data_IF_900722443315
#
_entry.id   IF_900722443315
#
_cell.length_a   1.000
_cell.length_b   1.000
_cell.length_c   1.000
_cell.angle_alpha   90.00
_cell.angle_beta   90.00
_cell.angle_gamma   90.00
#
_symmetry.space_group_name_H-M   'P 1'
#
loop_
_entity.id
_entity.type
_entity.pdbx_description
1 polymer ?
#
# COMPACT_ATOMS: atom_id res chain seq x y z
N UNK A 1 -21.26 -2.30 -6.32
CA UNK A 1 -19.95 -3.42 -6.82
C UNK A 1 -19.76 -4.16 -5.54
N UNK A 2 -19.34 -4.89 -5.66
CA UNK A 2 -18.32 -6.10 -4.87
C UNK A 2 -17.58 -5.52 -4.40
N UNK A 3 -16.60 -5.43 -3.33
CA UNK A 3 -14.92 -5.05 -3.12
C UNK A 3 -14.34 -5.93 -3.67
N UNK A 4 -12.99 -6.37 -3.92
CA UNK A 4 -11.71 -6.76 -4.04
C UNK A 4 -11.66 -7.55 -3.10
N UNK A 5 -10.76 -8.38 -3.42
CA UNK A 5 -10.17 -9.24 -2.33
C UNK A 5 -8.79 -8.92 -2.57
N UNK A 6 -7.91 -8.37 -1.46
CA UNK A 6 -6.57 -7.94 -1.08
C UNK A 6 -6.48 -8.88 0.14
N UNK A 7 -4.53 -9.00 -0.37
CA UNK A 7 -3.97 -10.10 -0.16
C UNK A 7 -2.78 -9.64 0.25
N UNK A 8 -2.54 -9.96 1.64
CA UNK A 8 -1.19 -9.40 2.39
C UNK A 8 -0.69 -10.57 3.45
N UNK A 9 0.76 -10.90 3.30
CA UNK A 9 1.56 -11.27 3.93
C UNK A 9 2.82 -10.78 4.90
N UNK A 10 3.31 -11.08 5.98
CA UNK A 10 4.02 -10.97 6.63
C UNK A 10 5.65 -11.05 5.95
N UNK A 11 6.19 -10.82 6.04
CA UNK A 11 7.75 -10.90 5.60
C UNK A 11 8.70 -11.75 6.03
N UNK A 12 8.16 -12.53 7.28
CA UNK A 12 8.36 -13.51 7.31
C UNK A 12 7.57 -15.09 6.92
N UNK A 13 6.75 -14.94 6.31
CA UNK A 13 5.80 -15.49 5.78
C UNK A 13 6.49 -15.98 4.40
N UNK A 14 6.82 -17.38 3.86
CA UNK A 14 7.15 -17.78 2.62
C UNK A 14 6.18 -19.29 1.49
N UNK A 15 5.05 -19.33 2.38
CA UNK A 15 4.16 -20.28 2.08
C UNK A 15 2.99 -19.32 1.75
N UNK A 16 1.86 -20.47 0.66
CA UNK A 16 0.58 -19.91 0.36
C UNK A 16 -0.11 -20.10 1.62
N UNK A 17 0.10 -20.56 2.51
CA UNK A 17 -1.02 -20.57 3.56
C UNK A 17 -0.32 -19.10 4.65
N UNK A 18 0.53 -18.41 4.49
CA UNK A 18 1.18 -17.22 5.12
C UNK A 18 0.10 -15.90 4.82
N UNK A 19 -0.36 -16.13 3.76
CA UNK A 19 -1.44 -15.24 2.93
C UNK A 19 -2.67 -15.00 3.96
N UNK A 20 -3.01 -13.39 4.20
CA UNK A 20 -3.90 -13.27 4.98
C UNK A 20 -4.69 -12.66 3.89
N UNK A 21 -6.32 -13.05 3.09
CA UNK A 21 -7.40 -12.27 2.57
C UNK A 21 -8.26 -11.31 3.35
N UNK A 22 -8.24 -10.49 2.75
CA UNK A 22 -9.29 -9.71 3.11
C UNK A 22 -10.04 -9.40 2.12
N UNK A 23 -11.66 -9.70 2.56
CA UNK A 23 -12.50 -9.84 1.09
C UNK A 23 -12.98 -8.96 1.37
N UNK A 24 -13.62 -8.04 -0.02
CA UNK A 24 -15.00 -7.16 -0.43
C UNK A 24 -14.20 -5.73 0.31
N UNK A 25 -12.56 -5.43 0.05
CA UNK A 25 -11.85 -4.44 0.30
C UNK A 25 -11.51 -3.97 -0.33
N UNK A 26 -12.45 -2.30 -0.18
CA UNK A 26 -12.22 -0.53 -1.36
C UNK A 26 -11.07 -0.80 -1.59
N UNK A 27 -9.87 -0.76 -2.67
CA UNK A 27 -8.93 -0.68 -2.42
C UNK A 27 -8.95 0.36 -4.18
N UNK A 28 -7.67 1.62 -3.71
CA UNK A 28 -6.98 2.55 -4.12
C UNK A 28 -5.41 2.69 -4.34
N UNK A 29 -5.00 2.63 -5.79
CA UNK A 29 -3.57 3.24 -5.89
C UNK A 29 -3.41 4.27 -6.48
N UNK A 30 -2.64 4.72 -5.87
CA UNK A 30 -1.79 6.17 -6.25
C UNK A 30 -0.26 6.05 -6.82
N UNK A 31 -0.09 6.14 -8.26
CA UNK A 31 1.45 5.68 -8.59
C UNK A 31 2.15 7.61 -8.68
N UNK A 32 3.23 7.58 -8.10
CA UNK A 32 3.46 9.04 -8.43
C UNK A 32 5.07 9.06 -8.42
N UNK A 33 5.73 9.90 -9.66
CA UNK A 33 6.84 9.70 -9.86
C UNK A 33 7.49 10.83 -9.28
N UNK A 34 9.29 10.49 -8.97
CA UNK A 34 9.39 12.28 -8.44
C UNK A 34 10.21 12.74 -9.45
N UNK A 35 9.81 13.66 -9.66
CA UNK A 35 10.12 14.77 -10.61
C UNK A 35 10.82 16.02 -9.24
N UNK A 36 12.02 16.89 -10.61
CA UNK A 36 12.82 17.35 -9.67
C UNK A 36 12.22 18.82 -11.11
N UNK A 37 11.57 20.08 -10.50
CA UNK A 37 11.74 21.27 -11.36
C UNK A 37 12.57 22.21 -11.14
N UNK A 38 13.42 22.76 -12.25
CA UNK A 38 14.57 23.65 -11.98
C UNK A 38 13.76 24.86 -12.74
N UNK A 39 13.70 25.90 -11.74
CA UNK A 39 13.18 27.64 -12.43
C UNK A 39 14.88 28.26 -12.84
N UNK A 40 14.82 28.46 -14.22
CA UNK A 40 15.83 29.38 -14.25
C UNK A 40 15.58 30.35 -15.17
N UNK A 41 16.02 31.77 -13.84
CA UNK A 41 15.74 33.00 -13.82
C UNK A 41 16.78 33.58 -15.01
N UNK A 42 16.10 34.20 -16.51
CA UNK A 42 17.37 34.74 -17.05
C UNK A 42 16.85 34.67 -18.87
N UNK A 43 16.25 32.61 -18.54
CA UNK A 43 16.28 32.58 -20.01
C UNK A 43 14.89 32.14 -20.01
N UNK A 44 14.33 31.77 -21.37
CA UNK A 44 13.10 31.77 -21.51
C UNK A 44 12.77 29.93 -21.46
N UNK A 45 12.65 29.56 -20.16
CA UNK A 45 12.58 27.99 -19.91
C UNK A 45 12.49 27.58 -18.48
N UNK A 46 10.98 26.28 -18.13
CA UNK A 46 11.45 25.70 -16.62
C UNK A 46 12.18 24.38 -17.48
N UNK A 47 13.04 24.09 -17.02
CA UNK A 47 13.44 22.34 -16.83
C UNK A 47 12.91 21.62 -15.95
N UNK A 48 11.98 20.45 -16.47
CA UNK A 48 11.50 19.34 -15.67
C UNK A 48 12.44 18.07 -15.85
N UNK A 49 12.25 17.51 -14.79
CA UNK A 49 13.77 16.29 -14.95
C UNK A 49 12.60 15.20 -14.19
N UNK A 50 12.48 14.33 -14.91
CA UNK A 50 12.07 13.25 -14.47
C UNK A 50 13.17 12.05 -14.02
N UNK A 51 13.34 12.29 -12.61
CA UNK A 51 14.07 10.92 -11.69
C UNK A 51 13.92 9.07 -11.98
N UNK A 52 12.55 8.70 -12.76
CA UNK A 52 12.58 7.37 -13.03
C UNK A 52 12.35 6.60 -11.37
N UNK A 53 12.48 7.62 -11.12
CA UNK A 53 11.76 6.56 -9.09
C UNK A 53 10.17 6.73 -9.23
N UNK A 54 9.31 5.99 -9.30
CA UNK A 54 7.86 5.72 -9.12
C UNK A 54 7.99 5.15 -7.78
N UNK A 55 6.97 5.35 -7.13
CA UNK A 55 6.22 4.96 -5.69
C UNK A 55 4.74 4.85 -5.93
N UNK A 56 4.40 3.54 -5.63
CA UNK A 56 2.96 3.35 -5.55
C UNK A 56 2.47 3.25 -3.62
N UNK A 57 1.24 4.29 -3.78
CA UNK A 57 0.65 4.06 -2.67
C UNK A 57 -0.17 3.46 -2.57
N UNK A 58 -0.83 1.91 -1.81
CA UNK A 58 -2.03 1.18 -1.74
C UNK A 58 -2.75 1.96 -0.42
N UNK A 59 -4.21 2.60 -0.79
CA UNK A 59 -4.90 2.70 0.17
C UNK A 59 -6.05 1.45 0.41
N UNK A 60 -6.37 0.70 0.93
CA UNK A 60 -7.06 -0.01 1.45
C UNK A 60 -8.18 -0.21 2.62
N UNK A 61 -9.30 -0.01 2.20
CA UNK A 61 -10.62 0.48 3.21
C UNK A 61 -11.50 -0.52 3.21
N UNK A 62 -12.49 -0.97 4.43
CA UNK A 62 -13.32 -1.87 4.15
C UNK A 62 -13.97 -1.81 5.84
N UNK A 63 -15.01 -2.89 5.75
CA UNK A 63 -14.85 -3.37 7.37
C UNK A 63 -14.33 -5.07 7.72
N UNK A 64 -13.51 -5.27 9.10
CA UNK A 64 -13.33 -6.48 9.50
C UNK A 64 -13.24 -6.61 10.42
N UNK A 65 -13.10 -7.88 11.15
CA UNK A 65 -13.79 -8.42 12.72
C UNK A 65 -12.23 -8.02 13.45
N UNK A 66 -12.44 -7.38 14.86
CA UNK A 66 -11.29 -7.36 15.75
C UNK A 66 -9.86 -7.82 15.96
N UNK A 67 -10.38 -9.20 15.43
CA UNK A 67 -9.32 -9.99 15.81
C UNK A 67 -8.72 -10.54 14.43
N UNK A 68 -8.86 -10.43 13.05
CA UNK A 68 -8.83 -9.61 11.81
C UNK A 68 -7.32 -8.90 11.87
N UNK A 69 -8.30 -7.81 12.04
CA UNK A 69 -7.11 -6.40 12.85
C UNK A 69 -5.68 -7.17 13.42
N UNK A 70 -6.19 -7.21 15.08
CA UNK A 70 -5.15 -8.05 14.96
C UNK A 70 -3.77 -8.58 15.00
N UNK A 71 -4.50 -9.77 13.55
CA UNK A 71 -3.31 -10.18 13.37
C UNK A 71 -2.82 -9.14 12.08
N UNK A 72 -3.35 -8.23 11.54
CA UNK A 72 -2.76 -7.11 10.51
C UNK A 72 -2.01 -6.53 11.33
N UNK A 73 -2.41 -5.78 12.50
CA UNK A 73 -1.61 -5.00 13.54
C UNK A 73 0.13 -5.73 14.12
N UNK A 74 -0.14 -7.15 13.98
CA UNK A 74 0.70 -7.85 14.19
C UNK A 74 2.17 -7.63 13.13
N UNK A 75 1.63 -7.80 11.89
CA UNK A 75 1.79 -7.30 10.55
C UNK A 75 3.10 -5.83 10.58
N UNK A 76 2.25 -5.28 11.11
CA UNK A 76 2.24 -3.31 11.47
C UNK A 76 3.76 -3.35 12.15
N UNK A 77 3.84 -4.09 13.18
CA UNK A 77 4.46 -4.10 14.10
C UNK A 77 5.89 -4.61 14.12
N UNK A 78 5.71 -5.75 12.88
CA UNK A 78 6.74 -6.31 12.67
C UNK A 78 8.12 -6.45 11.62
N UNK A 79 7.14 -5.39 10.81
CA UNK A 79 7.76 -4.45 9.39
C UNK A 79 8.53 -5.22 8.28
N UNK A 80 7.80 -4.74 7.20
CA UNK A 80 8.71 -4.67 5.60
C UNK A 80 7.07 -6.04 5.26
N UNK A 81 5.97 -6.09 5.14
CA UNK A 81 5.24 -7.04 4.84
C UNK A 81 4.98 -7.20 3.18
N UNK A 82 4.54 -8.46 2.82
CA UNK A 82 4.51 -8.20 1.33
C UNK A 82 3.18 -8.48 0.99
N UNK A 83 2.30 -7.50 -0.20
CA UNK A 83 1.31 -7.79 -1.09
C UNK A 83 0.64 -8.65 -2.74
N UNK A 84 -0.10 -8.65 -2.93
CA UNK A 84 -0.08 -9.58 -3.96
C UNK A 84 -0.63 -7.82 -4.73
N UNK A 85 0.10 -7.47 -5.51
CA UNK A 85 -0.49 -6.10 -6.30
C UNK A 85 -2.24 -6.42 -6.87
N UNK A 86 -3.21 -5.80 -6.43
CA UNK A 86 -4.56 -5.81 -6.93
C UNK A 86 -4.78 -5.43 -8.68
N UNK A 87 -3.57 -5.20 -9.08
CA UNK A 87 -3.66 -4.52 -10.57
C UNK A 87 -2.76 -5.04 -11.42
N UNK A 88 -1.19 -5.56 -11.34
CA UNK A 88 -0.09 -5.86 -11.45
C UNK A 88 0.24 -7.39 -11.80
N UNK A 89 -0.82 -7.81 -10.92
CA UNK A 89 -0.84 -9.84 -10.80
C UNK A 89 1.07 -10.00 -9.98
N UNK A 90 1.38 -8.95 -9.85
CA UNK A 90 2.78 -9.28 -8.82
C UNK A 90 2.92 -9.13 -7.35
N UNK A 91 3.87 -10.10 -6.61
CA UNK A 91 4.06 -9.98 -5.12
C UNK A 91 5.24 -8.22 -5.05
N UNK A 92 4.31 -7.69 -4.54
CA UNK A 92 5.91 -6.06 -3.96
C UNK A 92 5.85 -6.60 -2.11
N UNK A 93 6.66 -5.83 -1.75
CA UNK A 93 7.36 -5.28 -0.90
C UNK A 93 6.53 -4.09 -0.58
N UNK A 94 6.31 -3.84 0.80
CA UNK A 94 5.16 -2.81 0.99
C UNK A 94 5.90 -2.56 2.66
N UNK A 95 5.36 -1.13 2.91
CA UNK A 95 5.72 -0.58 4.37
C UNK A 95 4.48 0.14 4.65
N UNK A 96 4.12 -0.16 5.82
CA UNK A 96 2.52 0.18 6.25
C UNK A 96 3.20 2.01 6.41
N UNK A 97 2.58 2.75 6.07
CA UNK A 97 2.40 4.29 6.25
C UNK A 97 0.95 4.82 7.22
N UNK A 98 0.52 4.44 7.20
CA UNK A 98 -0.27 4.63 8.47
C UNK A 98 -1.66 3.27 8.69
N UNK A 99 -2.10 3.21 9.59
CA UNK A 99 -3.19 2.24 10.15
C UNK A 99 -4.21 2.41 11.11
N UNK A 100 -5.48 2.61 10.41
CA UNK A 100 -6.64 3.00 11.37
C UNK A 100 -8.12 1.98 11.24
N UNK A 101 -8.03 1.65 12.43
CA UNK A 101 -9.28 1.34 12.80
C UNK A 101 -10.82 1.71 14.08
N UNK A 102 -11.98 1.77 13.49
CA UNK A 102 -13.25 2.09 14.27
C UNK A 102 -13.58 0.52 14.84
N UNK A 103 -13.55 0.67 16.20
CA UNK A 103 -14.15 -0.58 16.91
C UNK A 103 -15.45 -0.35 17.47
N UNK A 104 -16.39 0.80 16.65
CA UNK A 104 -18.18 0.70 16.86
C UNK A 104 -18.56 0.39 15.42
N UNK A 105 -17.84 0.54 14.19
CA UNK A 105 -18.15 0.39 12.89
C UNK A 105 -17.64 -1.20 12.53
N UNK A 106 -16.55 -1.70 13.23
CA UNK A 106 -15.63 -2.27 12.35
C UNK A 106 -14.26 -2.21 11.33
N UNK A 107 -14.85 -0.47 10.67
CA UNK A 107 -14.18 -0.07 9.45
C UNK A 107 -12.74 0.07 10.31
N UNK A 108 -11.82 -0.25 8.27
CA UNK A 108 -10.67 -0.18 8.61
C UNK A 108 -9.96 0.45 7.71
N UNK A 109 -8.72 1.37 7.68
CA UNK A 109 -8.22 2.26 6.92
C UNK A 109 -7.07 1.69 6.51
N UNK A 110 -5.58 1.24 5.90
CA UNK A 110 -4.91 0.78 6.02
C UNK A 110 -3.85 2.01 4.24
N UNK A 111 -3.16 2.61 5.06
CA UNK A 111 -2.22 2.76 3.76
C UNK A 111 -0.68 2.79 3.36
N UNK A 112 -0.11 1.70 2.55
CA UNK A 112 0.74 1.34 2.35
C UNK A 112 1.65 1.93 1.15
N UNK A 113 2.95 1.52 1.32
CA UNK A 113 3.83 2.76 0.56
C UNK A 113 4.62 1.44 -0.15
N UNK A 114 4.80 1.08 -1.80
CA UNK A 114 5.79 0.11 -2.19
C UNK A 114 7.31 0.38 -2.15
N UNK A 115 7.96 -0.38 -1.40
CA UNK A 115 9.39 -0.53 -1.04
C UNK A 115 10.18 -0.84 -1.88
N UNK A 116 10.58 0.44 -2.80
CA UNK A 116 11.44 0.12 -3.87
C UNK A 116 12.71 0.66 -3.99
N UNK A 117 13.94 -0.96 -4.00
CA UNK A 117 15.23 -0.55 -3.13
C UNK A 117 15.99 0.07 -5.09
#
# INVERSE_FOLDING_TARGET
MAGMDFFIRPATGTTSADWVRIPNADIKVRLTRRMTRTIVRGEEGDNLHDEGSESAIYTISGEMQLDEYKRILAMFRSGQPCIHDPFEERDVKVVFASMEYDGSTESFKFELIEDIV
#
